data_IF_853704016160
#
_entry.id   IF_853704016160
#
_cell.length_a   1.000
_cell.length_b   1.000
_cell.length_c   1.000
_cell.angle_alpha   90.00
_cell.angle_beta   90.00
_cell.angle_gamma   90.00
#
_symmetry.space_group_name_H-M   'P 1'
#
loop_
_entity.id
_entity.type
_entity.pdbx_description
1 polymer ?
#
# COMPACT_ATOMS: atom_id res chain seq x y z
N UNK A 1 -3.67 23.28 13.02
CA UNK A 1 -2.59 23.37 12.36
C UNK A 1 -1.81 22.50 13.87
N UNK A 2 -2.39 20.65 13.23
CA UNK A 2 -2.24 20.02 13.73
C UNK A 2 -0.45 19.52 14.02
N UNK A 3 0.30 19.49 14.97
CA UNK A 3 1.87 19.03 14.87
C UNK A 3 2.15 17.92 14.69
N UNK A 4 3.16 18.26 13.09
CA UNK A 4 3.26 16.84 12.81
C UNK A 4 4.18 16.05 13.70
N UNK A 5 3.92 14.95 14.39
CA UNK A 5 4.55 13.96 15.14
C UNK A 5 6.19 13.74 14.39
N UNK A 6 6.95 13.97 15.19
CA UNK A 6 9.02 14.31 14.39
C UNK A 6 8.59 12.51 13.64
N UNK A 7 9.38 12.25 13.09
CA UNK A 7 9.10 10.75 12.14
C UNK A 7 10.19 10.07 13.20
N UNK A 8 9.36 8.98 13.73
CA UNK A 8 10.14 7.96 14.54
C UNK A 8 11.41 7.19 14.38
N UNK A 9 12.58 7.26 14.65
CA UNK A 9 13.66 6.61 14.21
C UNK A 9 13.37 5.34 14.05
N UNK A 10 12.64 4.88 13.51
CA UNK A 10 12.19 3.52 13.69
C UNK A 10 12.35 2.59 12.09
N UNK A 11 12.76 1.07 12.12
CA UNK A 11 12.81 0.14 11.27
C UNK A 11 11.26 -0.36 10.87
N UNK A 12 10.60 0.12 9.53
CA UNK A 12 9.54 -0.19 9.00
C UNK A 12 9.48 -2.22 8.29
N UNK A 13 8.80 -2.48 9.10
CA UNK A 13 8.76 -4.19 8.82
C UNK A 13 7.33 -4.29 7.38
N UNK A 14 8.31 -4.67 6.12
CA UNK A 14 7.68 -4.51 5.17
C UNK A 14 7.10 -6.30 5.04
N UNK A 15 5.65 -6.43 5.85
CA UNK A 15 4.40 -7.49 5.59
C UNK A 15 3.96 -7.70 4.60
N UNK A 16 3.22 -6.75 3.77
CA UNK A 16 2.44 -6.56 3.15
C UNK A 16 1.13 -6.29 4.08
N UNK A 17 -0.36 -6.43 3.41
CA UNK A 17 -1.33 -6.29 4.07
C UNK A 17 -1.54 -7.39 5.24
N UNK A 18 -2.07 -7.07 6.40
CA UNK A 18 -2.88 -8.28 7.03
C UNK A 18 -3.73 -9.21 6.34
N UNK A 19 -2.95 -10.74 6.98
CA UNK A 19 -3.45 -11.99 6.23
C UNK A 19 -5.41 -12.16 7.22
N UNK A 20 -6.24 -11.94 5.99
CA UNK A 20 -7.59 -11.95 6.72
C UNK A 20 -7.66 -13.23 7.09
N UNK A 21 -8.60 -13.36 7.87
CA UNK A 21 -9.26 -14.50 9.04
C UNK A 21 -9.64 -15.94 8.25
N UNK A 22 -10.04 -15.65 7.08
CA UNK A 22 -10.66 -16.54 6.22
C UNK A 22 -9.42 -17.55 5.11
N UNK A 23 -7.88 -16.99 5.46
CA UNK A 23 -7.10 -17.32 4.21
C UNK A 23 -6.64 -18.61 4.87
N UNK A 24 -6.73 -19.84 4.06
CA UNK A 24 -6.30 -20.61 4.85
C UNK A 24 -4.80 -21.52 3.39
N UNK A 25 -3.64 -22.49 4.69
CA UNK A 25 -2.40 -22.31 3.92
C UNK A 25 -2.96 -24.14 3.78
N UNK A 26 -2.13 -24.08 2.43
CA UNK A 26 -2.18 -25.40 1.92
C UNK A 26 -0.87 -26.03 1.29
N UNK A 27 -0.22 -26.78 2.19
CA UNK A 27 1.34 -26.63 2.11
C UNK A 27 1.95 -28.27 0.92
N UNK A 28 0.97 -28.99 0.94
CA UNK A 28 0.84 -30.22 0.61
C UNK A 28 1.44 -30.75 -0.95
N UNK A 29 1.82 -29.75 -1.46
CA UNK A 29 2.42 -30.27 -3.43
C UNK A 29 2.65 -29.10 -3.73
N UNK A 30 2.64 -28.17 -4.27
CA UNK A 30 2.70 -26.75 -4.61
C UNK A 30 2.19 -25.50 -3.39
N UNK A 31 2.74 -25.04 -2.64
CA UNK A 31 2.34 -24.22 -1.31
C UNK A 31 1.45 -23.05 -1.95
N UNK A 32 0.06 -23.02 -1.61
CA UNK A 32 -0.71 -22.14 -1.91
C UNK A 32 -1.28 -21.58 -0.83
N UNK A 33 -2.33 -20.23 -0.51
CA UNK A 33 -2.93 -19.73 0.28
C UNK A 33 -4.62 -19.54 -0.41
N UNK A 34 -5.26 -19.94 -0.12
CA UNK A 34 -6.66 -20.00 -0.07
C UNK A 34 -7.22 -18.49 0.64
N UNK A 35 -8.42 -17.38 -0.21
CA UNK A 35 -8.75 -16.65 0.64
C UNK A 35 -7.88 -14.99 0.81
N UNK A 36 -6.60 -15.28 -0.12
CA UNK A 36 -6.04 -13.85 0.03
C UNK A 36 -7.26 -13.30 -1.19
N UNK A 37 -7.02 -11.53 -1.32
CA UNK A 37 -7.21 -10.92 -2.03
C UNK A 37 -5.94 -11.12 -3.38
N UNK A 38 -6.75 -10.86 -4.58
CA UNK A 38 -5.75 -10.97 -5.60
C UNK A 38 -5.46 -9.30 -5.87
N UNK A 39 -3.99 -8.72 -6.72
CA UNK A 39 -3.81 -7.64 -7.42
C UNK A 39 -4.60 -7.92 -9.10
N UNK A 40 -5.67 -7.16 -9.10
CA UNK A 40 -6.42 -6.64 -10.60
C UNK A 40 -5.87 -5.93 -10.96
N UNK A 41 -5.84 -6.17 -12.59
CA UNK A 41 -5.79 -5.13 -13.60
C UNK A 41 -6.14 -3.73 -13.10
N UNK A 42 -5.12 -2.63 -13.47
CA UNK A 42 -5.63 -0.96 -12.95
C UNK A 42 -6.61 -0.77 -13.99
N UNK A 43 -7.12 -1.13 -14.98
CA UNK A 43 -8.11 -0.54 -15.94
C UNK A 43 -9.27 -1.13 -15.68
N UNK A 44 -9.19 -2.41 -15.11
CA UNK A 44 -10.47 -3.16 -14.72
C UNK A 44 -11.32 -2.34 -13.61
N UNK A 45 -10.29 -1.74 -12.31
CA UNK A 45 -10.54 -1.25 -11.40
C UNK A 45 -11.31 0.16 -11.82
N UNK A 46 -10.45 0.83 -12.38
CA UNK A 46 -11.38 2.52 -13.04
C UNK A 46 -11.87 2.73 -13.44
N UNK A 47 -12.50 1.02 -14.13
CA UNK A 47 -13.74 1.39 -15.33
C UNK A 47 -15.03 0.38 -15.08
N UNK A 48 -14.96 -0.03 -13.71
CA UNK A 48 -16.06 -0.62 -12.83
C UNK A 48 -16.98 -0.10 -12.78
N UNK A 49 -18.23 -0.64 -13.12
CA UNK A 49 -19.80 -0.22 -12.30
C UNK A 49 -20.42 -1.16 -10.96
N UNK A 50 -19.41 -2.33 -10.65
CA UNK A 50 -19.47 -2.36 -9.76
C UNK A 50 -19.45 -1.72 -8.17
N UNK A 51 -20.47 -1.57 -7.63
CA UNK A 51 -20.03 -0.59 -6.32
C UNK A 51 -19.20 -0.80 -5.43
N UNK A 52 -18.81 -2.07 -5.00
CA UNK A 52 -17.44 -2.35 -4.45
C UNK A 52 -16.09 -2.13 -4.79
N UNK A 53 -15.73 -3.03 -6.30
CA UNK A 53 -14.39 -1.84 -6.95
C UNK A 53 -14.45 -0.95 -7.27
N UNK A 54 -15.65 0.13 -7.23
CA UNK A 54 -15.58 1.30 -7.69
C UNK A 54 -15.06 2.15 -5.91
N UNK A 55 -15.73 1.53 -5.12
CA UNK A 55 -15.39 2.22 -3.18
C UNK A 55 -13.48 1.99 -2.86
N UNK A 56 -13.37 0.17 -3.92
CA UNK A 56 -11.71 0.58 -3.89
C UNK A 56 -11.02 1.21 -4.36
N UNK A 57 -11.60 1.22 -5.67
CA UNK A 57 -10.62 2.77 -6.75
C UNK A 57 -10.49 3.52 -6.10
N UNK A 58 -11.75 4.59 -5.23
CA UNK A 58 -11.99 5.65 -4.28
C UNK A 58 -10.91 5.45 -3.58
N UNK A 59 -11.00 4.34 -2.82
CA UNK A 59 -9.59 4.58 -1.71
C UNK A 59 -8.20 4.65 -1.85
N UNK A 60 -8.49 3.72 -3.54
CA UNK A 60 -7.44 3.76 -3.99
C UNK A 60 -6.51 5.16 -4.17
N UNK A 61 -6.86 6.41 -5.01
CA UNK A 61 -6.79 7.60 -5.40
C UNK A 61 -7.11 8.45 -4.60
N UNK A 62 -7.69 8.28 -3.54
CA UNK A 62 -7.77 9.42 -2.09
C UNK A 62 -6.65 8.92 -1.05
N UNK A 63 -6.22 7.55 -1.33
CA UNK A 63 -5.19 7.21 -0.49
C UNK A 63 -3.82 7.57 -1.08
N UNK A 64 -3.38 7.38 -2.63
CA UNK A 64 -2.32 7.65 -3.08
C UNK A 64 -2.22 10.03 -3.33
N UNK A 65 -3.53 10.46 -2.90
CA UNK A 65 -3.60 12.02 -3.02
C UNK A 65 -2.62 12.21 -1.65
N UNK A 66 -3.23 11.88 -0.45
CA UNK A 66 -2.63 11.22 0.72
C UNK A 66 -1.09 10.92 0.59
N UNK A 67 -0.85 10.30 0.61
CA UNK A 67 0.52 9.21 0.54
C UNK A 67 1.17 10.22 -0.39
N UNK A 68 1.26 11.62 -2.01
CA UNK A 68 1.73 12.05 -2.39
C UNK A 68 2.13 13.80 -1.57
N UNK A 69 0.99 14.13 -0.84
CA UNK A 69 0.88 15.05 0.35
C UNK A 69 1.89 14.93 1.43
N UNK A 70 2.00 13.68 1.63
CA UNK A 70 2.86 14.30 2.84
C UNK A 70 3.94 14.74 3.10
N UNK A 71 4.74 15.28 4.15
CA UNK A 71 5.71 15.85 4.26
C UNK A 71 7.28 15.71 3.55
N UNK A 72 7.89 15.81 2.72
CA UNK A 72 8.94 15.43 2.15
C UNK A 72 10.10 14.88 3.45
N UNK A 73 10.65 15.45 4.16
CA UNK A 73 11.01 14.37 5.49
C UNK A 73 10.39 13.56 6.41
N UNK A 74 9.13 13.23 5.58
CA UNK A 74 8.53 12.01 6.34
C UNK A 74 8.96 10.83 5.64
N UNK A 75 9.76 9.71 6.39
CA UNK A 75 10.39 8.52 5.87
C UNK A 75 9.12 8.08 5.05
N UNK A 76 8.43 7.60 5.34
CA UNK A 76 6.82 7.15 4.96
C UNK A 76 6.16 7.89 3.87
N UNK A 77 6.97 9.35 3.47
CA UNK A 77 6.12 10.05 2.52
C UNK A 77 6.30 9.63 0.83
N UNK A 78 5.35 9.74 -0.22
CA UNK A 78 5.64 9.63 -1.12
C UNK A 78 7.12 9.77 -2.03
N UNK A 79 7.79 11.07 -1.69
CA UNK A 79 9.02 11.53 -1.92
C UNK A 79 10.21 10.59 -1.58
N UNK A 80 10.00 9.70 -0.03
CA UNK A 80 11.25 8.90 0.55
C UNK A 80 10.92 7.81 -0.42
N UNK A 81 10.12 7.02 -0.38
CA UNK A 81 9.75 5.73 -0.88
C UNK A 81 10.24 5.96 -2.27
N UNK A 82 9.85 6.98 -2.88
CA UNK A 82 10.52 6.62 -4.46
C UNK A 82 11.98 6.93 -4.42
N UNK A 83 12.07 7.81 -3.46
CA UNK A 83 13.70 7.51 -3.12
C UNK A 83 14.20 6.49 -3.01
N UNK A 84 14.52 5.36 -2.66
CA UNK A 84 14.41 4.38 -2.09
C UNK A 84 15.32 3.62 -3.49
N UNK A 85 14.89 4.07 -4.74
CA UNK A 85 15.01 3.83 -6.35
C UNK A 85 16.16 4.11 -6.28
N UNK A 86 16.22 5.89 -6.17
CA UNK A 86 17.73 6.25 -6.88
C UNK A 86 17.46 7.81 -6.04
N UNK A 87 17.17 8.79 -7.00
CA UNK A 87 18.09 10.41 -6.66
C UNK A 87 16.38 10.61 -5.88
N UNK A 88 17.04 11.57 -4.77
CA UNK A 88 17.99 12.25 -4.23
C UNK A 88 19.05 11.23 -3.87
N UNK A 89 19.60 10.17 -3.66
CA UNK A 89 20.80 9.47 -3.03
C UNK A 89 20.66 9.83 -2.11
N UNK A 90 19.35 9.47 -1.28
CA UNK A 90 19.80 10.36 0.51
C UNK A 90 20.26 8.99 0.65
N UNK A 91 21.62 9.00 1.51
CA UNK A 91 23.06 8.34 2.05
C UNK A 91 22.62 8.04 3.23
#
# INVERSE_FOLDING_TARGET
MGEAIPPEDGTYSIKGLPRPPEAMRFPEEIPYVKGLSVRKEISSLANSDDPKERKQWTLFVLGLERFKSMPVYDKLSYFQIAGVHGYPEAA
#
